data_IF_863018154893
#
_entry.id   IF_863018154893
#
_cell.length_a   1.000
_cell.length_b   1.000
_cell.length_c   1.000
_cell.angle_alpha   90.00
_cell.angle_beta   90.00
_cell.angle_gamma   90.00
#
_symmetry.space_group_name_H-M   'P 1'
#
loop_
_entity.id
_entity.type
_entity.pdbx_description
1 polymer ?
#
# COMPACT_ATOMS: atom_id res chain seq x y z
N UNK A 1 -57.43 47.75 18.63
CA UNK A 1 -58.07 48.94 19.22
C UNK A 1 -59.27 49.21 18.90
N UNK A 2 -60.33 48.73 19.13
CA UNK A 2 -61.10 49.32 20.26
C UNK A 2 -61.97 50.37 20.27
N UNK A 3 -62.61 51.10 19.77
CA UNK A 3 -64.21 51.11 19.92
C UNK A 3 -64.64 52.11 20.11
N UNK A 4 -66.05 52.90 20.26
CA UNK A 4 -66.60 53.64 21.01
C UNK A 4 -66.58 55.22 21.15
N UNK A 5 -67.32 56.53 21.28
CA UNK A 5 -68.89 56.65 21.25
C UNK A 5 -69.28 57.23 20.61
N UNK A 6 -69.97 58.66 19.91
CA UNK A 6 -71.40 58.38 19.95
C UNK A 6 -71.75 59.72 21.24
N UNK A 7 -72.86 60.08 20.27
CA UNK A 7 -73.81 60.88 21.53
C UNK A 7 -74.05 62.55 21.86
N UNK A 8 -74.12 63.99 21.80
CA UNK A 8 -75.48 64.47 21.88
C UNK A 8 -75.44 65.20 22.82
N UNK A 9 -76.17 66.41 22.99
CA UNK A 9 -77.59 67.05 23.48
C UNK A 9 -76.87 68.60 23.83
N UNK A 10 -78.00 69.56 22.88
CA UNK A 10 -78.85 70.37 23.26
C UNK A 10 -78.40 71.65 23.54
N UNK A 11 -78.80 72.85 22.98
CA UNK A 11 -79.71 74.09 22.91
C UNK A 11 -79.78 74.03 24.63
N UNK A 12 -80.17 75.66 25.13
CA UNK A 12 -80.07 76.82 23.98
C UNK A 12 -79.28 78.11 25.28
N UNK A 13 -79.42 79.31 24.63
CA UNK A 13 -79.43 80.27 25.03
C UNK A 13 -79.44 81.77 24.14
N UNK A 14 -80.44 82.47 24.68
CA UNK A 14 -80.94 83.52 24.23
C UNK A 14 -79.70 84.91 24.42
N UNK A 15 -80.12 85.72 23.50
CA UNK A 15 -79.62 87.50 23.58
C UNK A 15 -79.31 88.35 24.79
N UNK A 16 -78.28 88.50 24.99
CA UNK A 16 -78.06 89.94 25.05
C UNK A 16 -76.70 90.37 24.93
N UNK A 17 -76.55 91.77 24.35
CA UNK A 17 -75.23 92.96 24.65
C UNK A 17 -74.20 92.44 23.91
N UNK A 18 -74.46 93.47 22.85
CA UNK A 18 -73.12 93.86 21.91
C UNK A 18 -72.23 94.97 22.53
N UNK A 19 -71.60 94.42 23.34
CA UNK A 19 -70.60 95.19 23.74
C UNK A 19 -69.43 96.15 22.78
N UNK A 20 -69.44 96.77 22.44
CA UNK A 20 -68.69 97.84 21.69
C UNK A 20 -67.41 97.96 22.04
N UNK A 21 -66.09 97.06 22.15
CA UNK A 21 -64.74 97.88 22.57
C UNK A 21 -63.93 97.95 21.62
N UNK A 22 -64.48 99.41 20.89
CA UNK A 22 -63.68 99.28 19.39
C UNK A 22 -62.19 99.68 20.24
N UNK A 23 -60.98 98.95 19.69
CA UNK A 23 -59.90 98.55 19.66
C UNK A 23 -59.75 99.53 18.54
N UNK A 24 -58.92 100.79 18.46
CA UNK A 24 -58.09 101.72 17.98
C UNK A 24 -57.57 100.94 16.74
N UNK A 25 -57.92 101.48 14.94
CA UNK A 25 -57.24 100.29 14.28
C UNK A 25 -55.73 100.35 14.14
N UNK A 26 -55.35 101.47 15.30
CA UNK A 26 -54.07 101.23 15.94
C UNK A 26 -52.95 100.26 16.44
N UNK A 27 -54.08 100.18 17.26
CA UNK A 27 -53.80 98.64 18.56
C UNK A 27 -53.95 97.40 18.00
N UNK A 28 -54.99 97.01 17.14
CA UNK A 28 -54.60 95.71 16.23
C UNK A 28 -54.12 95.93 15.27
N UNK A 29 -52.96 96.92 14.39
CA UNK A 29 -51.56 96.77 13.82
C UNK A 29 -50.47 96.55 14.81
N UNK A 30 -51.01 97.19 16.06
CA UNK A 30 -49.32 96.94 16.71
C UNK A 30 -49.43 95.48 17.35
N UNK A 31 -50.45 94.95 17.62
CA UNK A 31 -50.60 94.05 17.83
C UNK A 31 -50.56 92.47 16.76
N UNK A 32 -51.16 92.46 15.06
CA UNK A 32 -50.66 92.08 14.10
C UNK A 32 -49.24 92.42 13.52
N UNK A 33 -48.56 93.59 14.43
CA UNK A 33 -46.98 93.47 14.07
C UNK A 33 -46.44 93.09 15.08
N UNK A 34 -46.63 92.68 16.36
CA UNK A 34 -46.09 91.69 17.63
C UNK A 34 -46.19 90.27 16.75
N UNK A 35 -47.22 89.76 16.29
CA UNK A 35 -47.45 88.74 15.72
C UNK A 35 -47.23 87.94 14.62
N UNK A 36 -46.91 89.25 13.86
CA UNK A 36 -45.71 88.85 12.48
C UNK A 36 -44.25 88.94 13.20
N UNK A 37 -43.82 89.80 14.33
CA UNK A 37 -42.54 90.07 14.36
C UNK A 37 -42.11 88.32 15.25
N UNK A 38 -42.64 88.25 16.45
CA UNK A 38 -42.98 86.36 16.77
C UNK A 38 -42.93 85.42 15.73
N UNK A 39 -43.51 85.27 14.79
CA UNK A 39 -43.85 84.47 13.74
C UNK A 39 -42.44 85.28 12.87
N UNK A 40 -41.89 85.83 12.62
CA UNK A 40 -40.13 85.75 12.22
C UNK A 40 -39.55 85.03 13.27
N UNK A 41 -39.30 85.75 14.45
CA UNK A 41 -38.59 85.17 14.65
C UNK A 41 -38.73 83.42 15.66
N UNK A 42 -40.13 83.01 15.62
CA UNK A 42 -40.11 81.24 15.38
C UNK A 42 -39.96 80.46 14.20
N UNK A 43 -39.66 81.46 13.19
CA UNK A 43 -39.57 80.81 11.51
C UNK A 43 -37.95 81.05 11.24
N UNK A 44 -37.42 81.93 11.99
CA UNK A 44 -36.03 82.21 12.14
C UNK A 44 -35.03 81.25 12.84
N UNK A 45 -36.05 81.04 13.93
CA UNK A 45 -35.78 79.89 14.71
C UNK A 45 -35.66 78.74 14.30
N UNK A 46 -36.84 78.18 13.83
CA UNK A 46 -37.00 76.63 13.04
C UNK A 46 -36.01 76.55 11.72
N UNK A 47 -35.30 77.50 10.90
CA UNK A 47 -34.52 77.86 10.30
C UNK A 47 -33.21 77.45 10.52
N UNK A 48 -32.87 78.06 11.44
CA UNK A 48 -31.26 77.88 12.21
C UNK A 48 -31.79 75.95 13.31
N UNK A 49 -32.98 75.67 13.45
CA UNK A 49 -32.99 74.34 13.52
C UNK A 49 -32.53 73.46 12.39
N UNK A 50 -33.67 73.86 11.38
CA UNK A 50 -33.14 72.64 9.93
C UNK A 50 -31.79 72.57 9.65
N UNK A 51 -31.18 74.02 9.53
CA UNK A 51 -29.87 74.37 9.26
C UNK A 51 -29.00 73.34 10.09
N UNK A 52 -29.07 73.23 10.92
CA UNK A 52 -28.20 72.48 12.17
C UNK A 52 -28.09 71.06 12.01
N UNK A 53 -30.09 70.38 11.75
CA UNK A 53 -30.41 69.16 11.18
C UNK A 53 -29.85 68.76 10.17
N UNK A 54 -29.69 69.44 8.93
CA UNK A 54 -29.21 69.15 7.71
C UNK A 54 -27.52 68.98 7.68
N UNK A 55 -27.29 70.05 8.14
CA UNK A 55 -25.36 69.83 8.89
C UNK A 55 -25.24 68.43 9.32
N UNK A 56 -26.29 68.63 10.58
CA UNK A 56 -25.74 66.59 11.20
C UNK A 56 -25.97 65.50 10.33
N UNK A 57 -27.00 65.48 9.11
CA UNK A 57 -27.49 64.60 8.76
C UNK A 57 -26.12 64.39 7.44
N UNK A 58 -25.68 65.58 6.89
CA UNK A 58 -24.56 65.54 5.80
C UNK A 58 -23.59 65.41 6.19
N UNK A 59 -23.20 64.86 7.73
CA UNK A 59 -21.91 64.66 8.70
C UNK A 59 -22.25 63.28 8.41
N UNK A 60 -23.42 62.71 8.73
CA UNK A 60 -23.90 61.34 8.90
C UNK A 60 -23.71 60.47 7.41
N UNK A 61 -24.04 60.96 6.87
CA UNK A 61 -24.05 60.85 5.15
C UNK A 61 -22.53 60.52 4.88
N UNK A 62 -21.75 61.40 4.93
CA UNK A 62 -20.01 61.35 4.61
C UNK A 62 -19.77 60.67 5.14
N UNK A 63 -19.72 60.19 6.37
CA UNK A 63 -19.38 59.24 7.45
C UNK A 63 -19.53 57.66 7.09
N UNK A 64 -20.57 57.57 6.81
CA UNK A 64 -21.48 56.45 6.07
C UNK A 64 -20.75 55.94 4.41
N UNK A 65 -21.22 56.90 3.73
CA UNK A 65 -20.02 56.77 2.60
C UNK A 65 -19.24 56.24 2.57
N UNK A 66 -18.12 57.03 3.55
CA UNK A 66 -16.64 56.80 4.38
C UNK A 66 -16.43 55.36 4.60
N UNK A 67 -17.36 54.91 5.37
CA UNK A 67 -17.58 53.66 5.81
C UNK A 67 -17.78 52.32 4.39
N UNK A 68 -18.95 52.71 3.94
CA UNK A 68 -19.60 52.30 2.49
C UNK A 68 -17.94 51.90 1.70
N UNK A 69 -17.82 53.20 1.35
CA UNK A 69 -15.86 52.78 0.35
C UNK A 69 -15.30 51.89 1.05
N UNK A 70 -15.00 52.17 2.25
CA UNK A 70 -14.05 51.11 3.13
C UNK A 70 -14.46 50.09 3.26
N UNK A 71 -15.55 48.95 3.72
CA UNK A 71 -16.26 48.39 3.55
C UNK A 71 -16.22 47.61 2.24
N UNK A 72 -16.58 48.48 1.04
CA UNK A 72 -16.51 47.88 -0.18
C UNK A 72 -14.72 47.48 -1.22
N UNK A 73 -13.88 48.05 -0.43
CA UNK A 73 -12.30 48.45 -0.75
C UNK A 73 -12.34 46.71 -0.24
N UNK A 74 -12.89 46.67 1.38
CA UNK A 74 -12.45 45.00 1.80
C UNK A 74 -12.88 43.96 1.58
N UNK A 75 -14.27 44.06 1.07
CA UNK A 75 -14.80 42.79 0.39
C UNK A 75 -13.57 42.83 -1.02
N UNK A 76 -13.61 43.70 -1.55
CA UNK A 76 -13.05 43.62 -3.18
C UNK A 76 -12.12 42.82 -2.61
N UNK A 77 -10.88 43.01 -1.67
CA UNK A 77 -9.47 42.41 -1.37
C UNK A 77 -9.79 40.99 -0.72
N UNK A 78 -10.87 41.06 0.13
CA UNK A 78 -10.86 39.23 0.52
C UNK A 78 -11.59 38.55 0.04
N UNK A 79 -12.28 39.11 -1.06
CA UNK A 79 -13.15 38.32 -2.56
C UNK A 79 -11.84 37.71 -3.67
N UNK A 80 -10.38 38.84 -3.40
CA UNK A 80 -9.53 39.01 -4.57
C UNK A 80 -8.53 37.68 -3.63
N UNK A 81 -8.39 37.60 -2.27
CA UNK A 81 -7.47 36.58 -1.79
C UNK A 81 -8.17 35.35 -1.21
N UNK A 82 -9.31 35.26 -1.49
CA UNK A 82 -10.21 34.09 -1.44
C UNK A 82 -9.82 33.45 -2.69
N UNK A 83 -10.41 33.42 -3.82
CA UNK A 83 -10.30 33.28 -5.21
C UNK A 83 -8.61 32.97 -5.25
N UNK A 84 -7.49 33.33 -4.86
CA UNK A 84 -6.32 33.45 -4.95
C UNK A 84 -5.79 31.99 -4.13
N UNK A 85 -6.34 31.93 -2.84
CA UNK A 85 -6.16 31.02 -2.15
C UNK A 85 -6.70 29.50 -2.54
N UNK A 86 -8.19 29.61 -3.02
CA UNK A 86 -9.16 28.24 -3.72
C UNK A 86 -8.05 28.01 -4.73
N UNK A 87 -7.26 28.78 -5.69
CA UNK A 87 -6.63 28.50 -7.09
C UNK A 87 -5.48 27.56 -6.54
N UNK A 88 -4.79 28.41 -5.41
CA UNK A 88 -3.58 27.56 -4.83
C UNK A 88 -3.44 26.13 -4.01
N UNK A 89 -4.86 26.39 -3.44
CA UNK A 89 -5.17 24.82 -2.98
C UNK A 89 -6.01 24.18 -3.56
N UNK A 90 -6.32 24.27 -4.73
CA UNK A 90 -6.91 23.86 -5.81
C UNK A 90 -5.57 22.91 -6.87
N UNK A 91 -4.50 23.61 -7.23
CA UNK A 91 -2.99 23.36 -7.32
C UNK A 91 -2.46 22.15 -6.66
N UNK A 92 -2.39 22.80 -5.28
CA UNK A 92 -2.07 21.75 -4.24
C UNK A 92 -2.47 20.19 -4.18
N UNK A 93 -4.12 20.19 -3.81
CA UNK A 93 -4.61 19.27 -4.26
C UNK A 93 -4.56 18.13 -5.32
N UNK A 94 -4.38 18.72 -6.51
CA UNK A 94 -4.02 18.32 -7.92
C UNK A 94 -2.84 17.95 -7.51
N UNK A 95 -1.84 18.16 -7.34
CA UNK A 95 -0.37 18.10 -7.24
C UNK A 95 -0.10 16.87 -6.46
N UNK A 96 -0.86 16.81 -5.19
CA UNK A 96 -1.20 15.84 -4.29
C UNK A 96 -1.50 14.25 -4.67
N UNK A 97 -3.14 14.31 -5.20
CA UNK A 97 -3.18 13.75 -5.74
C UNK A 97 -2.49 12.83 -7.77
N UNK A 98 -1.86 13.62 -7.76
CA UNK A 98 -0.61 12.96 -9.11
C UNK A 98 0.54 12.71 -8.46
N UNK A 99 0.79 12.78 -6.89
CA UNK A 99 2.04 12.05 -6.43
C UNK A 99 1.40 11.10 -5.73
N UNK A 100 0.02 10.65 -4.77
CA UNK A 100 -0.22 9.28 -4.90
C UNK A 100 -0.64 8.74 -6.29
N UNK A 101 -0.85 9.10 -6.98
CA UNK A 101 -1.38 8.22 -7.74
C UNK A 101 -0.10 7.16 -8.53
N UNK A 102 0.96 8.33 -8.66
CA UNK A 102 2.70 7.76 -8.93
C UNK A 102 2.88 6.76 -7.81
N UNK A 103 2.89 7.65 -6.52
CA UNK A 103 3.45 6.27 -5.40
C UNK A 103 2.58 4.84 -5.35
N UNK A 104 1.41 5.18 -5.71
CA UNK A 104 0.70 3.86 -5.96
C UNK A 104 1.16 3.07 -7.11
N UNK A 105 1.48 3.19 -8.06
CA UNK A 105 2.06 3.16 -9.28
C UNK A 105 3.82 2.43 -8.92
N UNK A 106 4.23 2.98 -8.15
CA UNK A 106 5.90 2.41 -8.49
C UNK A 106 5.19 1.95 -7.10
N UNK A 107 4.37 1.79 -5.75
CA UNK A 107 4.31 0.50 -5.56
C UNK A 107 3.52 -0.90 -5.76
N UNK A 108 2.93 -1.05 -6.44
CA UNK A 108 2.48 -2.43 -7.42
C UNK A 108 3.74 -2.81 -8.13
N UNK A 109 4.58 -1.88 -8.88
CA UNK A 109 5.91 -2.16 -9.82
C UNK A 109 7.14 -3.10 -8.53
N UNK A 110 7.38 -2.41 -7.37
CA UNK A 110 7.93 -2.51 -6.55
C UNK A 110 7.38 -3.96 -6.01
N UNK A 111 5.90 -4.33 -5.83
CA UNK A 111 5.45 -4.98 -5.48
C UNK A 111 5.43 -6.61 -6.35
N UNK A 112 5.14 -6.38 -7.96
CA UNK A 112 5.78 -7.18 -8.38
C UNK A 112 7.31 -7.73 -8.73
N UNK A 113 7.56 -6.73 -8.76
CA UNK A 113 9.26 -6.79 -8.47
C UNK A 113 9.59 -7.95 -7.74
N UNK A 114 9.26 -7.73 -6.18
CA UNK A 114 9.58 -8.55 -5.13
C UNK A 114 9.40 -9.50 -5.35
N UNK A 115 7.90 -9.85 -6.10
CA UNK A 115 7.43 -10.97 -6.17
C UNK A 115 8.19 -11.98 -7.22
N UNK A 116 8.51 -11.28 -8.42
CA UNK A 116 9.56 -12.23 -9.30
C UNK A 116 10.98 -12.81 -8.87
N UNK A 117 11.59 -11.72 -7.87
CA UNK A 117 12.50 -12.10 -6.99
C UNK A 117 11.64 -13.22 -5.76
N UNK A 118 11.39 -13.29 -5.49
CA UNK A 118 10.88 -14.51 -4.23
C UNK A 118 10.71 -15.70 -4.92
N UNK A 119 10.16 -15.77 -5.92
CA UNK A 119 9.86 -16.52 -7.08
C UNK A 119 11.45 -17.41 -7.52
N UNK A 120 12.10 -16.55 -7.87
CA UNK A 120 13.72 -16.85 -8.63
C UNK A 120 14.13 -16.97 -7.58
N UNK A 121 14.45 -16.77 -6.61
CA UNK A 121 15.44 -17.05 -5.37
C UNK A 121 14.70 -18.28 -5.03
N UNK A 122 13.40 -18.97 -4.79
CA UNK A 122 12.80 -20.18 -4.59
C UNK A 122 13.13 -21.30 -5.19
N UNK A 123 13.13 -20.92 -6.95
CA UNK A 123 13.75 -21.77 -7.74
C UNK A 123 14.62 -21.87 -7.74
N UNK A 124 15.93 -21.13 -7.54
CA UNK A 124 17.20 -21.32 -7.35
C UNK A 124 17.52 -22.40 -6.27
N UNK A 125 17.46 -22.19 -5.23
CA UNK A 125 17.10 -22.54 -4.34
C UNK A 125 16.63 -24.16 -4.04
N UNK A 126 15.58 -24.38 -4.66
CA UNK A 126 14.85 -25.63 -5.09
C UNK A 126 15.94 -26.77 -6.20
N UNK A 127 16.36 -25.62 -7.17
CA UNK A 127 17.94 -26.42 -8.11
C UNK A 127 18.79 -26.77 -7.64
N UNK A 128 19.59 -25.98 -6.81
CA UNK A 128 20.37 -26.19 -5.57
C UNK A 128 20.55 -27.52 -4.76
N UNK A 129 19.37 -27.97 -3.68
CA UNK A 129 18.78 -29.18 -3.17
C UNK A 129 18.18 -30.08 -4.52
N UNK A 130 17.87 -29.58 -5.44
CA UNK A 130 17.99 -31.25 -6.07
C UNK A 130 19.34 -31.31 -6.74
N UNK A 131 20.39 -30.64 -7.19
CA UNK A 131 21.68 -31.00 -7.83
C UNK A 131 22.23 -31.21 -6.40
N UNK A 132 21.87 -30.94 -5.43
CA UNK A 132 23.24 -31.62 -4.18
C UNK A 132 22.40 -33.39 -4.12
N UNK A 133 21.39 -33.21 -4.07
CA UNK A 133 20.49 -34.64 -3.80
C UNK A 133 21.40 -35.82 -5.01
N UNK A 134 21.37 -35.13 -6.27
CA UNK A 134 21.64 -36.03 -7.05
C UNK A 134 23.37 -36.04 -7.23
N UNK A 135 24.08 -35.19 -6.85
CA UNK A 135 25.44 -35.16 -6.52
C UNK A 135 25.58 -36.43 -5.72
N UNK A 136 24.83 -36.27 -4.12
CA UNK A 136 24.90 -37.14 -3.25
C UNK A 136 24.62 -38.91 -3.56
N UNK A 137 23.83 -39.05 -4.15
CA UNK A 137 23.21 -40.40 -4.95
C UNK A 137 24.41 -40.55 -6.16
N UNK A 138 25.25 -39.83 -6.61
CA UNK A 138 25.81 -39.98 -7.71
C UNK A 138 27.38 -40.47 -6.76
N UNK A 139 27.64 -39.92 -5.65
CA UNK A 139 28.55 -40.16 -4.85
C UNK A 139 28.39 -41.84 -4.49
N UNK A 140 26.83 -41.97 -3.80
CA UNK A 140 27.02 -43.31 -3.18
C UNK A 140 27.20 -44.13 -4.40
N UNK A 141 26.56 -44.18 -5.27
CA UNK A 141 26.55 -45.07 -6.76
C UNK A 141 28.16 -44.98 -6.80
N UNK A 142 28.97 -44.26 -7.17
CA UNK A 142 30.76 -44.45 -7.44
C UNK A 142 31.50 -45.07 -6.16
N UNK A 143 30.59 -44.86 -4.93
CA UNK A 143 31.49 -46.21 -4.21
C UNK A 143 30.88 -47.42 -4.20
N UNK A 144 29.26 -47.54 -4.11
CA UNK A 144 29.57 -48.48 -5.00
C UNK A 144 29.93 -49.44 -6.00
N UNK A 145 30.13 -48.73 -6.94
CA UNK A 145 30.63 -49.19 -8.04
C UNK A 145 32.10 -49.70 -7.80
N UNK A 146 33.05 -48.69 -7.22
CA UNK A 146 34.21 -49.03 -6.74
C UNK A 146 34.06 -50.32 -6.19
N UNK A 147 33.62 -50.23 -4.85
CA UNK A 147 33.58 -51.79 -3.84
C UNK A 147 33.60 -53.15 -4.83
N UNK A 148 32.39 -52.67 -6.09
CA UNK A 148 32.28 -54.07 -6.89
C UNK A 148 33.62 -54.02 -7.49
N UNK A 149 34.01 -53.27 -8.03
CA UNK A 149 35.11 -53.42 -9.12
C UNK A 149 36.29 -54.22 -8.56
N UNK A 150 36.26 -53.87 -7.26
CA UNK A 150 37.49 -54.19 -6.33
C UNK A 150 37.16 -55.56 -5.79
N UNK A 151 36.16 -55.65 -5.46
CA UNK A 151 35.71 -57.47 -4.77
C UNK A 151 35.72 -58.44 -6.29
N UNK A 152 35.54 -57.58 -7.57
CA UNK A 152 35.55 -58.34 -8.85
C UNK A 152 36.93 -58.93 -9.13
N UNK A 153 37.82 -57.92 -9.62
CA UNK A 153 39.23 -57.86 -8.95
C UNK A 153 39.99 -58.77 -8.17
N UNK A 154 39.52 -58.81 -6.83
CA UNK A 154 40.12 -59.54 -6.22
C UNK A 154 39.65 -61.27 -6.54
N UNK A 155 38.30 -61.24 -6.60
CA UNK A 155 37.74 -62.57 -7.05
C UNK A 155 38.50 -63.45 -8.85
N UNK A 156 38.50 -62.15 -9.58
CA UNK A 156 38.80 -62.74 -10.54
C UNK A 156 40.63 -63.23 -10.41
N UNK A 157 41.52 -62.64 -9.15
CA UNK A 157 42.90 -63.40 -9.04
C UNK A 157 42.63 -64.08 -8.47
N UNK A 158 41.91 -64.51 -7.55
CA UNK A 158 41.99 -65.80 -6.85
C UNK A 158 41.45 -66.96 -7.67
N UNK A 159 40.43 -66.88 -8.34
CA UNK A 159 40.05 -67.52 -9.49
C UNK A 159 41.24 -67.82 -10.52
N UNK A 160 42.27 -66.85 -11.36
CA UNK A 160 43.50 -67.37 -11.99
C UNK A 160 44.21 -68.16 -10.87
N UNK A 161 44.59 -67.78 -9.80
CA UNK A 161 45.50 -68.58 -8.83
C UNK A 161 44.94 -70.08 -8.69
N UNK A 162 43.97 -69.97 -8.72
CA UNK A 162 43.40 -71.34 -8.26
C UNK A 162 43.50 -72.03 -10.44
N UNK A 163 43.22 -71.60 -10.89
CA UNK A 163 43.35 -72.32 -12.25
C UNK A 163 44.90 -72.68 -12.46
N UNK A 164 45.59 -71.58 -12.28
CA UNK A 164 46.93 -71.87 -11.60
C UNK A 164 47.66 -73.22 -11.25
N UNK A 165 46.76 -73.48 -9.95
CA UNK A 165 47.12 -74.78 -8.78
C UNK A 165 46.77 -76.00 -9.73
N UNK A 166 45.24 -75.82 -10.57
CA UNK A 166 45.10 -77.01 -10.88
C UNK A 166 45.77 -77.09 -12.24
N UNK A 167 46.36 -76.52 -12.69
CA UNK A 167 47.00 -76.66 -14.27
C UNK A 167 48.48 -76.98 -13.76
N UNK A 168 49.22 -77.08 -12.83
CA UNK A 168 50.43 -76.98 -12.22
C UNK A 168 50.14 -78.60 -11.34
N UNK A 169 49.33 -78.68 -10.62
CA UNK A 169 49.08 -80.51 -10.42
C UNK A 169 48.50 -81.31 -10.96
N UNK A 170 47.88 -80.79 -12.59
CA UNK A 170 47.93 -81.86 -13.24
C UNK A 170 49.25 -81.83 -14.17
N UNK A 171 49.88 -81.04 -14.34
CA UNK A 171 51.31 -81.03 -15.12
C UNK A 171 52.43 -82.49 -14.13
N UNK A 172 52.35 -82.31 -12.79
CA UNK A 172 52.79 -82.49 -12.07
C UNK A 172 52.09 -84.32 -11.94
N UNK A 173 50.85 -84.65 -12.09
CA UNK A 173 50.45 -85.87 -12.03
C UNK A 173 50.65 -86.10 -13.67
N UNK A 174 51.08 -85.66 -14.55
CA UNK A 174 51.21 -86.30 -15.92
C UNK A 174 52.95 -86.74 -15.73
N UNK A 175 53.83 -85.85 -15.12
CA UNK A 175 55.10 -86.34 -15.20
C UNK A 175 55.14 -87.66 -13.72
N UNK A 176 54.28 -87.50 -12.86
CA UNK A 176 54.30 -88.92 -11.64
C UNK A 176 53.38 -89.86 -12.61
N UNK A 177 52.77 -90.05 -13.37
CA UNK A 177 52.03 -91.27 -14.41
C UNK A 177 53.21 -91.74 -15.41
N UNK A 178 53.43 -90.35 -15.85
CA UNK A 178 54.46 -91.22 -17.11
C UNK A 178 55.64 -91.82 -16.13
N UNK A 179 56.09 -91.95 -15.25
CA UNK A 179 56.93 -92.92 -14.19
C UNK A 179 56.17 -93.88 -13.72
N UNK A 180 55.02 -94.06 -13.01
CA UNK A 180 53.79 -95.28 -12.76
C UNK A 180 52.74 -95.88 -13.64
N UNK A 181 53.13 -95.64 -14.74
CA UNK A 181 52.41 -96.38 -16.23
C UNK A 181 52.35 -97.63 -16.04
N UNK A 182 52.28 -98.49 -15.01
CA UNK A 182 52.11 -99.77 -15.43
C UNK A 182 51.28 -100.36 -13.98
N UNK A 183 50.48 -99.59 -13.33
CA UNK A 183 49.56 -100.49 -12.40
C UNK A 183 48.16 -99.57 -12.53
N UNK A 184 46.77 -100.60 -12.74
CA UNK A 184 45.68 -100.29 -12.51
C UNK A 184 45.16 -99.15 -11.20
N UNK A 185 44.47 -98.27 -11.56
CA UNK A 185 44.20 -97.43 -10.50
C UNK A 185 43.25 -98.39 -9.51
N UNK A 186 43.34 -98.11 -8.28
CA UNK A 186 42.89 -99.00 -7.31
C UNK A 186 42.16 -97.85 -6.73
N UNK A 187 41.09 -98.21 -6.24
CA UNK A 187 39.67 -97.80 -6.06
C UNK A 187 40.13 -96.35 -4.56
N UNK A 188 41.08 -96.63 -3.78
CA UNK A 188 41.68 -95.48 -3.29
C UNK A 188 42.36 -94.16 -3.57
N UNK A 189 42.89 -94.66 -4.86
CA UNK A 189 43.08 -93.40 -5.63
C UNK A 189 42.37 -92.46 -6.69
N UNK A 190 40.98 -93.46 -6.64
CA UNK A 190 39.96 -92.90 -7.62
C UNK A 190 39.19 -91.41 -6.42
N UNK A 191 39.01 -92.17 -5.37
CA UNK A 191 38.68 -91.62 -4.37
C UNK A 191 39.41 -89.95 -4.31
N UNK A 192 40.54 -90.59 -3.99
CA UNK A 192 41.14 -89.21 -3.66
C UNK A 192 41.23 -87.92 -5.00
N UNK A 193 41.50 -88.66 -6.16
CA UNK A 193 40.85 -87.55 -7.45
C UNK A 193 40.14 -87.00 -7.21
N UNK A 194 38.66 -87.93 -6.71
CA UNK A 194 37.20 -86.96 -6.83
C UNK A 194 37.47 -86.19 -5.61
N UNK A 195 37.95 -86.33 -4.62
CA UNK A 195 37.81 -85.65 -3.82
C UNK A 195 38.41 -83.99 -4.33
N UNK A 196 39.45 -84.32 -4.90
CA UNK A 196 40.42 -83.08 -5.02
C UNK A 196 39.86 -82.24 -6.12
N UNK A 197 38.97 -83.09 -6.99
CA UNK A 197 37.59 -82.21 -8.17
C UNK A 197 36.60 -81.74 -7.75
N UNK A 198 36.26 -82.27 -5.98
CA UNK A 198 35.10 -81.98 -5.48
C UNK A 198 35.98 -80.58 -4.50
N UNK A 199 37.02 -80.76 -4.60
CA UNK A 199 37.55 -79.38 -3.26
C UNK A 199 38.06 -78.53 -4.16
N UNK A 200 38.51 -78.52 -5.71
CA UNK A 200 38.58 -77.11 -6.58
C UNK A 200 37.17 -76.85 -6.96
N UNK A 201 36.10 -77.73 -7.61
CA UNK A 201 35.02 -77.41 -7.35
C UNK A 201 34.41 -76.25 -6.83
N UNK A 202 34.79 -76.64 -5.80
CA UNK A 202 33.75 -75.49 -4.32
C UNK A 202 34.74 -74.52 -4.61
N UNK A 203 36.31 -74.70 -4.47
CA UNK A 203 36.70 -73.07 -4.87
C UNK A 203 36.37 -72.26 -6.20
N UNK A 204 36.10 -72.98 -6.77
CA UNK A 204 35.97 -72.22 -7.86
C UNK A 204 34.12 -71.79 -8.06
N UNK A 205 33.70 -72.53 -7.52
CA UNK A 205 32.26 -71.88 -6.70
C UNK A 205 32.05 -71.00 -5.83
N UNK A 206 32.77 -70.82 -5.16
CA UNK A 206 32.61 -70.19 -4.05
C UNK A 206 33.41 -68.49 -4.67
N UNK A 207 34.56 -68.67 -5.78
CA UNK A 207 35.04 -67.20 -6.12
C UNK A 207 34.28 -66.89 -7.58
N UNK A 208 32.76 -67.27 -8.13
CA UNK A 208 32.20 -66.95 -9.49
C UNK A 208 31.09 -66.71 -8.79
N UNK A 209 31.19 -64.94 -9.55
CA UNK A 209 30.32 -63.84 -9.55
C UNK A 209 28.88 -64.50 -9.99
N UNK A 210 27.90 -64.49 -8.61
CA UNK A 210 27.02 -64.08 -8.97
C UNK A 210 26.04 -63.17 -9.88
N UNK A 211 25.83 -63.37 -10.90
CA UNK A 211 24.65 -62.11 -11.53
C UNK A 211 23.70 -62.13 -10.40
N UNK A 212 23.71 -60.87 -10.49
CA UNK A 212 22.81 -60.05 -9.46
C UNK A 212 21.75 -59.85 -10.13
N UNK A 213 20.44 -60.27 -10.27
CA UNK A 213 19.07 -60.38 -11.02
C UNK A 213 18.25 -58.98 -11.11
N UNK A 214 18.79 -58.34 -12.11
CA UNK A 214 18.18 -57.13 -11.75
C UNK A 214 16.80 -57.01 -11.51
N UNK A 215 16.28 -56.06 -10.65
CA UNK A 215 14.93 -55.61 -10.51
C UNK A 215 14.61 -54.76 -11.77
#
# INVERSE_FOLDING_TARGET
>A
MKRSLIFILTLPFSSFAFAQNQASPEDRLREQLRATALQLRTAETDKVNAVALHESSVRKIAELEKKLSALEKTNSSLTQELTQQRAASEKTIASLHNKIADRDQRLKEFSEALDSWKKGYQKSTTLIHQLRTELESHRSNIVELKNTIEDRERKNIELFNISIEVLDRYQKFALGKSLAAREPFIGNTRVKVENLVQDYHQKIINQRLHAEKKP
#
